data_IF_290988490391
#
_entry.id   IF_290988490391
#
_cell.length_a   1.000
_cell.length_b   1.000
_cell.length_c   1.000
_cell.angle_alpha   90.00
_cell.angle_beta   90.00
_cell.angle_gamma   90.00
#
_symmetry.space_group_name_H-M   'P 1'
#
loop_
_entity.id
_entity.type
_entity.pdbx_description
1 polymer ?
#
# COMPACT_ATOMS: atom_id res chain seq x y z
N UNK A 1 2.79 -15.56 -25.76
CA UNK A 1 1.78 -14.71 -25.32
C UNK A 1 0.67 -14.93 -24.40
N UNK A 2 0.21 -16.48 -24.17
CA UNK A 2 -0.43 -16.95 -23.32
C UNK A 2 0.18 -17.69 -21.88
N UNK A 3 1.34 -17.93 -22.01
CA UNK A 3 2.51 -17.89 -21.04
C UNK A 3 2.71 -16.38 -20.29
N UNK A 4 3.04 -15.51 -20.72
CA UNK A 4 3.56 -13.94 -20.26
C UNK A 4 2.54 -13.66 -19.47
N UNK A 5 0.82 -13.54 -19.76
CA UNK A 5 -0.07 -13.27 -19.29
C UNK A 5 -0.37 -13.28 -17.85
N UNK A 6 -0.23 -15.50 -17.98
CA UNK A 6 -0.45 -16.04 -17.20
C UNK A 6 0.34 -15.89 -15.86
N UNK A 7 2.10 -15.47 -16.17
CA UNK A 7 2.82 -14.92 -14.95
C UNK A 7 2.76 -13.78 -14.32
N UNK A 8 2.16 -12.65 -15.27
CA UNK A 8 1.52 -11.70 -14.85
C UNK A 8 0.90 -11.24 -13.84
N UNK A 9 -0.25 -12.25 -14.97
CA UNK A 9 -1.88 -12.68 -13.51
C UNK A 9 -1.24 -12.92 -12.36
N UNK A 10 -0.35 -13.94 -12.27
CA UNK A 10 0.54 -14.44 -11.03
C UNK A 10 0.96 -13.54 -10.02
N UNK A 11 1.92 -12.60 -11.18
CA UNK A 11 2.65 -11.85 -10.15
C UNK A 11 1.67 -10.50 -9.29
N UNK A 12 0.73 -10.46 -10.16
CA UNK A 12 -0.08 -8.98 -9.30
C UNK A 12 -1.37 -9.87 -8.70
N UNK A 13 -1.88 -11.23 -8.85
CA UNK A 13 -2.78 -11.49 -7.95
C UNK A 13 -1.99 -12.06 -6.57
N UNK A 14 -1.32 -12.99 -6.65
CA UNK A 14 -0.16 -12.93 -5.27
C UNK A 14 0.43 -11.94 -4.57
N UNK A 15 -0.16 -10.75 -5.42
CA UNK A 15 0.51 -9.39 -4.36
C UNK A 15 1.94 -8.86 -4.41
N UNK A 16 2.78 -9.66 -5.31
CA UNK A 16 4.14 -9.48 -5.73
C UNK A 16 4.52 -8.09 -5.94
N UNK A 17 3.83 -7.81 -6.49
CA UNK A 17 4.14 -6.39 -7.29
C UNK A 17 3.65 -5.59 -5.98
N UNK A 18 2.58 -5.28 -5.38
CA UNK A 18 2.57 -4.12 -4.43
C UNK A 18 3.56 -4.45 -3.45
N UNK A 19 3.77 -5.77 -3.12
CA UNK A 19 4.35 -5.79 -2.07
C UNK A 19 6.21 -5.05 -2.42
N UNK A 20 6.53 -5.32 -3.51
CA UNK A 20 7.32 -4.05 -3.86
C UNK A 20 7.69 -2.83 -4.18
N UNK A 21 6.26 -2.59 -3.92
CA UNK A 21 5.87 -1.01 -4.11
C UNK A 21 5.80 -0.55 -2.78
N UNK A 22 6.00 -1.30 -1.59
CA UNK A 22 5.56 -1.53 0.19
C UNK A 22 7.21 -1.15 -0.12
N UNK A 23 8.05 -2.28 -0.28
CA UNK A 23 9.57 -2.27 -0.06
C UNK A 23 10.27 -0.83 -0.45
N UNK A 24 9.96 -0.89 -1.47
CA UNK A 24 10.20 0.47 -2.31
C UNK A 24 10.41 1.86 -1.37
N UNK A 25 9.06 2.12 -1.08
CA UNK A 25 8.75 3.08 -0.41
C UNK A 25 9.83 2.73 1.17
N UNK A 26 9.73 1.63 1.31
CA UNK A 26 11.06 1.61 3.02
C UNK A 26 11.86 1.49 2.46
N UNK A 27 12.47 1.40 1.44
CA UNK A 27 14.28 1.63 1.11
C UNK A 27 14.22 3.05 1.04
N UNK A 28 13.46 4.07 0.29
CA UNK A 28 13.29 5.42 -0.33
C UNK A 28 13.79 6.00 1.66
N UNK A 29 12.70 5.98 2.34
CA UNK A 29 13.03 5.96 3.79
C UNK A 29 13.95 5.93 4.45
N UNK A 30 15.08 5.00 4.15
CA UNK A 30 16.13 5.05 4.42
C UNK A 30 17.02 5.69 3.72
N UNK A 31 16.95 5.51 2.40
CA UNK A 31 17.40 6.40 1.75
C UNK A 31 17.89 8.22 2.45
N UNK A 32 16.40 8.37 2.46
CA UNK A 32 15.94 10.21 3.01
C UNK A 32 16.26 10.10 4.33
N UNK A 33 16.77 9.64 4.70
CA UNK A 33 16.97 9.52 6.42
C UNK A 33 18.39 9.22 6.76
N UNK A 34 19.18 8.50 5.45
CA UNK A 34 20.67 8.06 5.54
C UNK A 34 21.49 6.93 6.02
N UNK A 35 19.97 6.15 6.51
CA UNK A 35 20.00 5.36 7.17
C UNK A 35 20.75 4.18 6.13
N UNK A 36 21.71 2.92 6.89
CA UNK A 36 22.25 2.09 5.99
C UNK A 36 21.30 1.32 5.68
N UNK A 37 21.29 0.63 4.37
CA UNK A 37 20.48 -0.43 3.68
C UNK A 37 19.83 -1.59 5.02
N UNK A 38 19.27 -1.70 5.54
CA UNK A 38 18.26 -3.26 6.31
C UNK A 38 18.15 -4.02 5.35
N UNK A 39 18.33 -5.14 4.85
CA UNK A 39 17.73 -5.87 4.05
C UNK A 39 16.65 -6.73 4.96
N UNK A 40 17.30 -6.93 6.15
CA UNK A 40 16.12 -8.02 7.16
C UNK A 40 15.11 -7.04 7.07
N UNK A 41 14.74 -5.80 7.28
CA UNK A 41 13.59 -5.00 7.37
C UNK A 41 12.48 -4.58 5.84
N UNK A 42 13.78 -4.87 4.86
CA UNK A 42 13.06 -5.25 3.53
C UNK A 42 12.48 -6.19 3.11
N UNK A 43 12.99 -7.24 3.58
CA UNK A 43 12.62 -8.81 3.74
C UNK A 43 11.29 -8.86 4.29
N UNK A 44 11.53 -8.57 5.64
CA UNK A 44 10.62 -8.48 6.41
C UNK A 44 9.06 -7.44 5.75
N UNK A 45 9.27 -6.59 5.47
CA UNK A 45 8.13 -6.03 4.66
C UNK A 45 7.29 -6.57 3.43
N UNK A 46 9.04 -6.71 2.76
CA UNK A 46 7.89 -7.84 0.85
C UNK A 46 7.34 -9.10 1.41
N UNK A 47 7.61 -10.17 2.60
CA UNK A 47 7.16 -10.88 2.71
C UNK A 47 5.58 -11.08 3.38
N UNK A 48 5.82 -9.71 4.65
CA UNK A 48 4.46 -9.43 5.43
C UNK A 48 3.40 -8.28 4.60
N UNK A 49 3.96 -8.26 3.64
CA UNK A 49 3.25 -7.73 2.58
C UNK A 49 2.61 -8.15 1.50
N UNK A 50 2.92 -9.30 1.30
CA UNK A 50 2.50 -10.17 0.30
C UNK A 50 1.28 -11.11 1.44
N UNK A 51 2.17 -11.46 2.77
CA UNK A 51 1.27 -12.07 3.25
C UNK A 51 0.02 -11.33 3.90
N UNK A 52 -0.33 -9.73 4.05
CA UNK A 52 -1.15 -9.22 4.54
C UNK A 52 -1.93 -8.87 3.51
N UNK A 53 -1.59 -9.10 2.26
CA UNK A 53 -2.28 -8.17 1.09
C UNK A 53 -3.04 -9.44 1.03
N UNK A 54 -2.85 -10.50 0.66
CA UNK A 54 -3.23 -11.85 0.32
C UNK A 54 -3.90 -12.48 1.51
N UNK A 55 -4.02 -12.35 2.80
CA UNK A 55 -4.94 -12.06 3.77
C UNK A 55 -6.05 -11.34 3.27
N UNK A 56 -5.93 -10.26 3.43
CA UNK A 56 -7.75 -9.57 2.94
C UNK A 56 -8.12 -9.50 1.92
N UNK A 57 -7.04 -9.50 0.89
CA UNK A 57 -7.99 -9.81 -0.58
C UNK A 57 -8.84 -11.24 -0.37
N UNK A 58 -8.52 -12.56 -0.18
CA UNK A 58 -8.60 -14.04 -0.28
C UNK A 58 -9.13 -14.20 0.80
N UNK A 59 -9.69 -13.36 2.31
CA UNK A 59 -10.46 -13.99 2.98
C UNK A 59 -11.93 -14.13 2.63
N UNK A 60 -12.73 -14.67 3.27
CA UNK A 60 -13.77 -15.34 2.79
C UNK A 60 -14.30 -16.23 1.26
N UNK A 61 -13.16 -15.67 0.17
CA UNK A 61 -12.95 -16.46 -0.80
C UNK A 61 -12.82 -18.31 -0.96
N UNK A 62 -12.19 -18.65 -0.09
CA UNK A 62 -12.25 -20.02 0.44
C UNK A 62 -13.72 -20.41 0.48
N UNK A 63 -14.51 -20.24 0.88
CA UNK A 63 -15.68 -20.51 0.93
C UNK A 63 -16.56 -21.09 -0.29
N UNK A 64 -16.13 -20.77 -1.65
CA UNK A 64 -16.94 -21.11 -2.83
C UNK A 64 -16.16 -22.35 -3.70
N UNK A 65 -17.19 -23.04 -3.72
CA UNK A 65 -16.72 -24.42 -4.26
C UNK A 65 -16.68 -24.55 -6.10
N UNK A 66 -15.71 -23.19 -7.24
CA UNK A 66 -15.82 -23.48 -8.42
C UNK A 66 -14.45 -23.77 -8.52
N UNK A 67 -14.45 -25.11 -9.27
CA UNK A 67 -13.22 -26.31 -9.61
C UNK A 67 -12.02 -25.65 -10.34
N UNK A 68 -11.98 -25.00 -11.07
CA UNK A 68 -11.08 -24.56 -11.79
C UNK A 68 -10.81 -23.16 -11.04
N UNK A 69 -11.13 -22.23 -10.47
CA UNK A 69 -10.77 -21.29 -9.80
C UNK A 69 -9.99 -21.45 -8.45
N UNK A 70 -10.33 -22.69 -7.97
CA UNK A 70 -9.79 -23.08 -6.69
C UNK A 70 -8.48 -23.50 -6.87
N UNK A 71 -8.47 -23.87 -8.44
CA UNK A 71 -6.79 -24.67 -8.81
C UNK A 71 -5.84 -23.16 -8.39
N UNK A 72 -6.08 -22.42 -9.19
CA UNK A 72 -5.61 -21.05 -8.88
C UNK A 72 -5.08 -20.30 -7.73
N UNK A 73 -5.91 -20.10 -6.97
CA UNK A 73 -6.17 -19.87 -5.44
C UNK A 73 -5.54 -20.64 -4.64
N UNK A 74 -5.44 -21.96 -4.78
CA UNK A 74 -3.94 -22.87 -4.08
C UNK A 74 -3.05 -22.48 -4.46
N UNK A 75 -2.47 -22.32 -5.27
CA UNK A 75 -1.31 -21.80 -5.38
C UNK A 75 -0.70 -20.39 -4.81
N UNK A 76 -1.71 -19.65 -4.70
CA UNK A 76 -1.86 -18.30 -4.13
C UNK A 76 -1.64 -18.65 -2.31
N UNK A 77 -2.71 -19.71 -2.35
CA UNK A 77 -2.39 -20.02 -0.90
C UNK A 77 -1.27 -20.52 -0.47
N UNK A 78 -0.74 -21.67 -1.16
CA UNK A 78 0.71 -22.39 -1.48
C UNK A 78 2.00 -20.83 -0.84
N UNK A 79 2.01 -20.17 -2.02
CA UNK A 79 2.78 -19.19 -1.78
C UNK A 79 2.83 -18.01 -0.92
N UNK A 80 1.41 -18.05 -0.39
CA UNK A 80 0.98 -17.04 0.56
C UNK A 80 1.57 -17.68 1.95
N UNK A 81 1.45 -19.11 2.44
CA UNK A 81 2.06 -19.67 3.34
C UNK A 81 3.45 -19.67 3.34
N UNK A 82 4.15 -19.81 2.66
CA UNK A 82 5.02 -20.11 2.65
C UNK A 82 6.19 -18.56 2.79
N UNK A 83 5.51 -17.47 2.24
CA UNK A 83 5.90 -15.90 2.06
C UNK A 83 5.00 -15.49 3.93
N UNK A 84 4.98 -16.37 4.54
CA UNK A 84 4.44 -16.24 5.95
C UNK A 84 5.30 -16.28 6.82
N UNK A 85 5.74 -17.95 6.32
CA UNK A 85 6.79 -18.38 7.56
C UNK A 85 8.84 -17.59 7.13
N UNK A 86 8.57 -16.98 5.95
CA UNK A 86 9.32 -15.93 5.10
C UNK A 86 9.26 -14.99 6.55
N UNK A 87 8.30 -14.68 6.42
CA UNK A 87 7.92 -13.28 7.42
C UNK A 87 7.87 -13.70 8.54
N UNK A 88 7.75 -14.60 9.28
CA UNK A 88 8.02 -14.94 10.32
C UNK A 88 9.63 -15.09 11.01
N UNK A 89 10.21 -15.91 9.82
CA UNK A 89 11.87 -16.27 9.85
C UNK A 89 12.68 -14.41 9.77
N UNK A 90 12.05 -13.27 9.27
CA UNK A 90 13.06 -12.21 9.39
C UNK A 90 12.20 -11.01 10.53
N UNK A 91 11.26 -11.52 11.06
CA UNK A 91 10.47 -10.85 11.86
C UNK A 91 11.93 -11.30 13.14
N UNK A 92 11.55 -12.51 13.86
CA UNK A 92 13.00 -12.70 14.75
C UNK A 92 13.97 -12.19 14.59
N UNK A 93 14.40 -11.23 13.39
CA UNK A 93 16.13 -10.45 13.20
C UNK A 93 15.95 -9.08 13.77
N UNK A 94 14.00 -8.89 14.03
CA UNK A 94 13.95 -7.54 13.55
C UNK A 94 13.85 -6.95 15.47
N UNK A 95 13.85 -5.74 15.47
CA UNK A 95 14.28 -5.18 17.00
C UNK A 95 12.86 -5.34 17.73
N UNK A 96 12.88 -5.51 19.01
CA UNK A 96 11.84 -5.46 19.69
C UNK A 96 10.78 -4.53 19.83
N UNK A 97 11.32 -3.17 19.98
CA UNK A 97 10.23 -2.34 19.63
C UNK A 97 9.79 -2.00 18.18
N UNK A 98 10.32 -2.14 17.46
CA UNK A 98 9.57 -2.60 16.14
C UNK A 98 9.27 -3.56 15.98
N UNK A 99 9.08 -4.35 16.69
CA UNK A 99 7.86 -5.63 16.54
C UNK A 99 6.57 -5.17 17.54
N UNK A 100 6.82 -4.36 18.39
CA UNK A 100 5.66 -3.96 18.72
C UNK A 100 4.89 -3.00 18.17
N UNK A 101 5.36 -2.29 17.04
CA UNK A 101 4.92 -1.11 16.29
C UNK A 101 4.52 -2.01 15.05
N UNK A 102 5.02 -3.49 14.79
CA UNK A 102 5.03 -4.14 13.55
C UNK A 102 3.20 -4.74 14.46
N UNK A 103 3.40 -5.29 15.37
CA UNK A 103 2.12 -5.69 16.01
C UNK A 103 0.51 -4.65 16.09
N UNK A 104 1.18 -3.64 16.28
CA UNK A 104 -0.12 -2.23 16.62
C UNK A 104 -0.75 -2.56 14.93
N UNK A 105 0.26 -2.26 13.83
CA UNK A 105 -0.05 -2.38 12.49
C UNK A 105 -0.74 -3.26 11.97
N UNK A 106 0.14 -4.47 12.54
CA UNK A 106 -0.62 -5.85 12.33
C UNK A 106 -2.49 -6.26 12.42
N UNK A 107 -2.59 -5.70 13.82
CA UNK A 107 -4.00 -5.51 14.29
C UNK A 107 -4.80 -4.66 13.84
N UNK A 108 -4.32 -3.72 13.53
CA UNK A 108 -5.21 -2.67 12.71
C UNK A 108 -5.65 -3.33 11.32
N UNK A 109 -4.64 -4.06 10.92
CA UNK A 109 -4.85 -4.77 9.26
C UNK A 109 -5.78 -5.65 9.14
N UNK A 110 -5.54 -6.47 10.60
CA UNK A 110 -6.20 -7.61 10.95
C UNK A 110 -7.95 -7.38 10.74
N UNK A 111 -8.25 -6.49 12.09
CA UNK A 111 -9.43 -5.80 12.56
C UNK A 111 -10.08 -5.17 11.11
N UNK A 112 -9.40 -4.52 9.91
CA UNK A 112 -9.99 -4.55 8.84
C UNK A 112 -10.96 -5.49 8.12
N UNK A 113 -10.35 -6.85 8.32
CA UNK A 113 -11.09 -7.73 7.69
C UNK A 113 -12.00 -8.41 8.95
N UNK A 114 -10.98 -8.81 9.80
CA UNK A 114 -12.50 -9.64 10.85
C UNK A 114 -12.89 -8.43 11.52
N UNK A 115 -14.14 -9.02 11.19
CA UNK A 115 -15.86 -8.41 12.37
C UNK A 115 -15.12 -8.24 14.06
N UNK A 116 -15.39 -7.33 14.39
CA UNK A 116 -15.33 -6.87 16.06
C UNK A 116 -15.52 -8.01 17.34
N UNK A 117 -16.90 -8.35 16.53
CA UNK A 117 -17.33 -8.84 18.28
C UNK A 117 -18.05 -10.23 17.20
N UNK A 118 -18.71 -11.11 18.22
CA UNK A 118 -19.06 -12.53 17.83
C UNK A 118 -20.93 -12.33 17.84
N UNK A 119 -20.96 -12.57 16.32
CA UNK A 119 -22.63 -12.63 16.10
C UNK A 119 -23.74 -12.70 17.53
N UNK A 120 -23.19 -12.92 18.26
CA UNK A 120 -24.79 -13.64 19.38
C UNK A 120 -25.02 -12.21 19.83
N UNK A 121 -24.67 -10.97 19.82
CA UNK A 121 -24.81 -9.90 20.62
C UNK A 121 -25.62 -8.83 19.77
N UNK A 122 -25.34 -8.42 18.37
CA UNK A 122 -25.38 -7.87 16.96
C UNK A 122 -26.14 -8.42 15.74
N UNK A 123 -27.41 -8.27 15.87
CA UNK A 123 -28.38 -8.52 14.60
C UNK A 123 -28.28 -8.01 13.52
N UNK A 124 -26.82 -7.52 12.79
CA UNK A 124 -26.38 -7.20 11.61
C UNK A 124 -25.46 -7.26 11.69
N UNK A 125 -25.26 -7.71 10.25
CA UNK A 125 -24.23 -9.15 10.22
C UNK A 125 -22.81 -8.78 9.99
N UNK A 126 -22.10 -7.65 9.55
CA UNK A 126 -20.92 -7.06 9.53
C UNK A 126 -19.79 -5.80 9.57
N UNK A 127 -19.32 -5.67 11.05
CA UNK A 127 -19.25 -4.62 11.21
C UNK A 127 -17.16 -5.10 11.31
N UNK A 128 -16.56 -4.93 10.29
CA UNK A 128 -15.30 -4.79 10.40
C UNK A 128 -14.93 -3.58 10.05
N UNK A 129 -13.44 -2.72 9.73
CA UNK A 129 -13.13 -1.62 9.50
C UNK A 129 -13.39 -1.56 7.79
N UNK A 130 -13.48 -2.37 7.19
CA UNK A 130 -13.51 -2.59 5.91
C UNK A 130 -15.23 -2.59 5.30
N UNK A 131 -15.65 -2.56 6.06
CA UNK A 131 -17.37 -2.17 5.72
C UNK A 131 -17.55 -0.66 5.93
N UNK A 132 -17.07 0.11 6.68
CA UNK A 132 -17.22 1.45 6.66
C UNK A 132 -16.91 2.27 5.85
N UNK A 133 -17.65 2.78 5.06
CA UNK A 133 -18.14 3.62 4.49
C UNK A 133 -17.17 5.10 4.23
N UNK A 134 -16.18 5.01 3.25
CA UNK A 134 -15.22 6.12 3.34
C UNK A 134 -13.65 6.16 3.94
N UNK A 135 -14.09 4.80 4.27
CA UNK A 135 -12.67 4.84 5.41
C UNK A 135 -11.52 4.45 5.08
N UNK A 136 -11.76 3.13 3.65
CA UNK A 136 -10.72 2.21 3.20
C UNK A 136 -9.34 3.13 3.19
N UNK A 137 -9.60 3.88 2.15
CA UNK A 137 -8.27 4.72 1.79
C UNK A 137 -7.31 5.31 2.60
N UNK A 138 -8.65 6.06 3.38
CA UNK A 138 -7.70 6.80 4.65
C UNK A 138 -6.96 5.27 5.74
N UNK A 139 -7.62 4.14 5.85
CA UNK A 139 -6.94 3.30 6.83
C UNK A 139 -5.53 2.79 6.12
N UNK A 140 -5.71 2.38 4.45
CA UNK A 140 -4.46 1.91 3.83
C UNK A 140 -3.38 2.87 3.37
N UNK A 141 -3.65 4.38 3.63
CA UNK A 141 -2.73 5.16 3.75
C UNK A 141 -1.61 5.29 5.45
N UNK A 142 -2.78 5.19 6.38
CA UNK A 142 -2.29 4.97 7.63
C UNK A 142 -1.33 3.53 7.82
N UNK A 143 -1.99 2.40 7.66
CA UNK A 143 -0.56 1.34 7.83
C UNK A 143 0.52 1.21 6.95
N UNK A 144 0.12 2.00 5.31
CA UNK A 144 1.47 1.62 4.62
C UNK A 144 2.43 3.15 5.21
N UNK A 145 2.01 4.44 5.47
CA UNK A 145 2.96 5.19 6.18
C UNK A 145 3.54 4.61 7.99
N UNK A 146 2.65 3.71 8.24
CA UNK A 146 3.36 3.29 8.96
C UNK A 146 4.83 2.68 9.09
N UNK A 147 4.07 1.79 8.18
CA UNK A 147 5.39 0.49 7.44
C UNK A 147 6.47 0.64 6.87
N UNK A 148 6.55 1.89 5.99
CA UNK A 148 7.16 2.05 5.26
C UNK A 148 8.08 3.21 5.77
N UNK A 149 7.63 3.75 6.78
CA UNK A 149 8.50 5.15 7.61
C UNK A 149 8.73 4.57 8.43
N UNK A 150 7.99 4.50 9.86
CA UNK A 150 8.35 4.55 11.03
C UNK A 150 9.59 2.86 11.05
N UNK A 151 8.97 1.58 10.73
CA UNK A 151 9.73 0.49 11.20
C UNK A 151 11.32 0.70 10.41
N UNK A 152 11.49 1.01 8.99
CA UNK A 152 12.79 1.22 9.15
C UNK A 152 13.42 1.74 10.19
N UNK A 153 13.26 3.05 10.65
CA UNK A 153 13.58 4.25 11.34
C UNK A 153 13.71 3.11 12.86
N UNK A 154 12.66 3.13 13.16
CA UNK A 154 12.56 2.30 14.45
C UNK A 154 13.49 0.96 14.67
N UNK A 155 13.73 0.66 13.75
CA UNK A 155 14.49 -0.79 13.40
C UNK A 155 15.81 -0.07 13.69
N UNK A 156 16.29 0.42 13.43
CA UNK A 156 17.53 1.49 12.90
C UNK A 156 18.02 2.21 13.79
N UNK A 157 16.98 2.18 15.04
CA UNK A 157 18.02 3.03 16.12
C UNK A 157 17.68 4.83 15.79
N UNK A 158 16.80 4.99 14.64
CA UNK A 158 17.12 6.43 14.17
C UNK A 158 16.28 7.60 14.95
N UNK A 159 16.68 8.43 15.50
CA UNK A 159 15.83 9.23 16.34
C UNK A 159 14.64 9.68 15.42
N UNK A 160 13.50 10.13 15.73
CA UNK A 160 12.24 10.14 15.49
C UNK A 160 12.15 11.80 15.87
N UNK A 161 12.42 12.10 14.77
CA UNK A 161 12.64 13.84 15.12
C UNK A 161 11.13 14.60 13.99
N UNK A 162 11.08 15.62 13.73
CA UNK A 162 10.44 15.91 13.10
C UNK A 162 10.23 15.94 11.56
N UNK A 163 11.30 15.63 10.79
CA UNK A 163 11.28 15.13 9.54
C UNK A 163 10.52 13.78 9.33
N UNK A 164 10.93 12.94 10.40
CA UNK A 164 10.21 11.50 10.33
C UNK A 164 8.78 11.26 10.14
N UNK A 165 8.18 12.47 11.29
CA UNK A 165 7.12 12.61 11.12
C UNK A 165 6.38 13.28 9.89
N UNK A 166 7.12 14.53 8.84
CA UNK A 166 6.88 14.98 7.74
C UNK A 166 6.88 14.38 6.57
N UNK A 167 7.84 13.02 6.37
CA UNK A 167 7.87 12.42 5.59
C UNK A 167 6.96 11.32 5.86
N UNK A 168 6.57 10.62 7.23
CA UNK A 168 5.25 9.84 7.47
C UNK A 168 4.06 10.51 6.40
N UNK A 169 4.01 12.47 7.07
CA UNK A 169 2.94 12.57 6.66
C UNK A 169 2.96 12.62 5.23
N UNK A 170 3.78 13.00 4.08
CA UNK A 170 3.84 13.44 3.00
C UNK A 170 3.69 12.00 2.10
N UNK A 171 4.39 10.69 3.31
CA UNK A 171 3.95 9.08 2.29
C UNK A 171 2.77 8.41 2.75
N UNK A 172 1.92 9.08 3.71
CA UNK A 172 0.18 9.30 3.87
C UNK A 172 -0.36 9.85 3.13
N UNK A 173 -0.41 11.08 2.63
CA UNK A 173 -0.55 11.96 1.44
C UNK A 173 -0.73 11.54 -0.01
N UNK A 174 0.79 10.91 -0.27
CA UNK A 174 0.97 9.93 -1.33
C UNK A 174 0.15 8.72 -1.67
N UNK A 175 0.03 7.75 -0.78
CA UNK A 175 -0.88 6.88 -0.55
C UNK A 175 -2.18 7.24 -0.96
N UNK A 176 -2.74 7.88 -0.57
CA UNK A 176 -4.08 8.21 -0.85
C UNK A 176 -4.49 8.62 -2.18
N UNK A 177 -3.58 9.49 -2.82
CA UNK A 177 -3.29 9.72 -4.43
C UNK A 177 -3.13 8.54 -5.19
N UNK A 178 -2.29 7.65 -4.59
CA UNK A 178 -2.16 6.58 -5.69
C UNK A 178 -3.47 5.80 -5.27
N UNK A 179 -4.02 5.80 -4.12
CA UNK A 179 -5.47 5.29 -4.29
C UNK A 179 -6.63 5.86 -5.54
N UNK A 180 -6.73 6.68 -5.21
CA UNK A 180 -7.86 7.59 -6.62
C UNK A 180 -8.31 6.89 -7.57
N UNK A 181 -6.68 6.83 -8.54
CA UNK A 181 -7.12 5.84 -9.31
C UNK A 181 -7.90 4.32 -9.34
N UNK A 182 -7.38 3.36 -8.34
CA UNK A 182 -8.12 2.45 -7.67
C UNK A 182 -9.75 2.43 -7.69
N UNK A 183 -10.04 3.83 -7.00
CA UNK A 183 -11.59 4.01 -6.48
C UNK A 183 -12.51 4.60 -7.81
N UNK A 184 -11.67 5.61 -9.00
CA UNK A 184 -12.26 5.80 -10.00
C UNK A 184 -12.39 4.42 -10.44
N UNK A 185 -11.11 3.48 -10.80
CA UNK A 185 -11.99 2.29 -11.84
C UNK A 185 -13.01 1.48 -11.33
N UNK A 186 -12.91 1.04 -9.81
CA UNK A 186 -14.22 0.55 -9.17
C UNK A 186 -14.88 1.02 -8.88
N UNK A 187 -15.01 2.03 -9.41
CA UNK A 187 -16.57 2.71 -9.04
C UNK A 187 -18.03 1.94 -9.87
N UNK A 188 -17.56 1.07 -10.78
CA UNK A 188 -18.71 0.70 -11.25
C UNK A 188 -19.34 -0.96 -10.52
N UNK A 189 -18.20 -1.33 -9.95
CA UNK A 189 -18.26 -3.05 -8.70
C UNK A 189 -18.59 -2.30 -8.04
N UNK A 190 -18.81 -1.26 -7.20
CA UNK A 190 -18.10 -0.97 -5.78
C UNK A 190 -20.01 -1.15 -5.36
N UNK A 191 -20.15 -1.37 -4.37
CA UNK A 191 -21.88 -1.54 -3.59
C UNK A 191 -22.04 0.12 -2.98
N UNK A 192 -22.99 0.68 -3.22
CA UNK A 192 -23.36 1.88 -2.99
C UNK A 192 -22.82 2.60 -1.90
N UNK A 193 -22.56 1.62 -0.75
CA UNK A 193 -22.89 1.24 0.84
C UNK A 193 -20.83 1.65 1.00
N UNK A 194 -20.36 1.53 -0.01
CA UNK A 194 -18.83 1.74 0.59
C UNK A 194 -18.37 2.93 0.73
N UNK A 195 -19.07 3.94 0.29
CA UNK A 195 -19.41 5.85 0.07
C UNK A 195 -17.66 6.25 -0.08
N UNK A 196 -17.24 5.36 -1.36
CA UNK A 196 -15.78 6.03 -1.61
C UNK A 196 -16.02 7.55 -2.18
N UNK A 197 -15.15 7.81 -2.47
CA UNK A 197 -14.39 9.00 -2.79
C UNK A 197 -15.63 9.77 -4.01
N UNK A 198 -14.78 8.71 -4.76
CA UNK A 198 -15.44 9.16 -6.30
C UNK A 198 -17.43 8.85 -5.93
N UNK A 199 -17.81 7.87 -4.96
CA UNK A 199 -19.32 8.00 -5.20
C UNK A 199 -19.66 9.49 -4.19
N UNK A 200 -18.99 9.67 -3.41
CA UNK A 200 -19.63 11.41 -2.63
C UNK A 200 -19.30 12.08 -3.17
N UNK A 201 -18.06 12.36 -4.07
CA UNK A 201 -17.88 14.17 -4.65
C UNK A 201 -18.00 13.66 -6.01
N UNK A 202 -18.22 12.48 -6.80
CA UNK A 202 -17.84 12.45 -8.57
C UNK A 202 -16.74 12.26 -9.04
N UNK A 203 -16.32 11.84 -10.15
CA UNK A 203 -14.96 11.35 -10.78
C UNK A 203 -14.26 12.68 -10.90
N UNK A 204 -14.93 13.70 -11.15
CA UNK A 204 -14.64 15.00 -11.62
C UNK A 204 -13.59 15.48 -10.37
N UNK A 205 -14.48 15.60 -9.04
CA UNK A 205 -14.01 16.57 -8.21
C UNK A 205 -13.25 15.18 -7.35
N UNK A 206 -12.96 13.78 -7.84
CA UNK A 206 -11.76 13.42 -6.96
C UNK A 206 -10.61 13.55 -7.76
N UNK A 207 -10.57 13.83 -8.84
CA UNK A 207 -9.64 14.03 -9.57
C UNK A 207 -8.93 15.37 -9.08
N UNK A 208 -9.65 16.60 -9.28
CA UNK A 208 -9.54 17.74 -8.48
C UNK A 208 -9.15 17.41 -7.09
N UNK A 209 -9.60 16.57 -6.28
CA UNK A 209 -8.74 16.35 -4.75
C UNK A 209 -7.43 16.02 -4.45
N UNK A 210 -7.38 15.06 -5.71
CA UNK A 210 -6.08 14.18 -5.67
C UNK A 210 -5.24 15.41 -6.15
N UNK A 211 -5.39 16.38 -7.47
CA UNK A 211 -4.55 17.48 -7.88
C UNK A 211 -4.07 18.48 -6.30
N UNK A 212 -4.81 18.72 -5.40
CA UNK A 212 -4.54 19.67 -4.85
C UNK A 212 -3.54 18.56 -3.75
N UNK A 213 -4.35 17.17 -3.21
CA UNK A 213 -3.02 16.49 -2.70
C UNK A 213 -1.82 16.41 -3.04
N UNK A 214 -1.89 16.45 -4.54
CA UNK A 214 -0.41 16.05 -5.25
C UNK A 214 0.43 17.42 -4.85
N UNK A 215 -0.27 18.64 -5.14
CA UNK A 215 0.61 20.00 -4.69
C UNK A 215 1.18 19.84 -3.26
N UNK A 216 -0.07 19.86 -2.33
CA UNK A 216 0.35 19.57 -0.60
C UNK A 216 1.61 18.60 -0.70
N UNK A 217 1.73 17.47 -1.51
CA UNK A 217 2.66 16.23 -1.37
C UNK A 217 3.95 16.43 -2.03
N UNK A 218 3.81 17.31 -2.34
CA UNK A 218 5.07 18.41 -3.11
C UNK A 218 5.69 19.70 -2.50
N UNK A 219 4.41 19.79 -1.93
CA UNK A 219 4.74 21.13 -0.87
C UNK A 219 5.31 20.65 0.58
N UNK A 220 4.95 19.64 0.86
CA UNK A 220 5.37 19.13 2.61
C UNK A 220 7.20 18.84 2.01
N UNK A 221 7.54 18.86 1.38
CA UNK A 221 9.36 18.32 0.92
C UNK A 221 9.97 19.80 1.58
N UNK A 222 9.19 20.58 2.04
CA UNK A 222 10.33 21.78 1.77
C UNK A 222 10.02 22.15 3.39
N UNK A 223 9.33 21.52 3.74
CA UNK A 223 9.22 21.57 5.58
C UNK A 223 10.13 20.73 6.02
N UNK A 224 11.10 19.64 5.59
CA UNK A 224 12.25 19.55 6.06
C UNK A 224 13.55 19.80 5.89
N UNK A 225 13.73 19.32 7.61
CA UNK A 225 15.33 20.09 7.59
C UNK A 225 16.53 20.38 6.63
N UNK A 226 16.19 18.98 6.08
CA UNK A 226 17.63 18.64 4.47
C UNK A 226 16.35 18.71 3.65
N UNK A 227 17.14 19.20 2.02
CA UNK A 227 16.71 19.27 1.53
C UNK A 227 17.58 18.97 0.31
N UNK A 228 17.53 17.67 -0.82
CA UNK A 228 18.83 17.73 -1.58
C UNK A 228 17.32 17.79 -2.75
N UNK A 229 18.47 18.66 -3.91
CA UNK A 229 18.40 18.80 -5.49
C UNK A 229 17.65 17.70 -6.19
N UNK A 230 18.58 16.46 -5.77
CA UNK A 230 18.42 14.82 -6.29
C UNK A 230 16.63 14.67 -6.07
N UNK A 231 16.37 14.59 -5.00
CA UNK A 231 15.62 13.96 -3.90
C UNK A 231 14.12 15.21 -4.66
N UNK A 232 14.70 16.46 -4.69
CA UNK A 232 13.12 17.16 -5.11
C UNK A 232 13.06 17.06 -6.15
N UNK A 233 14.14 17.19 -7.18
CA UNK A 233 13.94 16.64 -8.59
C UNK A 233 13.22 15.55 -9.12
N UNK A 234 13.49 14.36 -8.48
CA UNK A 234 12.96 12.93 -8.37
C UNK A 234 11.73 13.13 -7.94
N UNK A 235 11.43 13.83 -6.79
CA UNK A 235 9.64 14.06 -6.39
C UNK A 235 9.16 14.64 -7.32
N UNK A 236 9.52 15.48 -7.96
CA UNK A 236 8.83 16.67 -9.05
C UNK A 236 8.58 15.42 -10.29
N UNK A 237 9.40 14.60 -10.58
CA UNK A 237 9.10 13.64 -11.67
C UNK A 237 8.36 12.41 -11.07
N UNK A 238 7.99 12.00 -9.86
CA UNK A 238 7.20 10.60 -9.58
C UNK A 238 5.97 11.59 -9.32
N UNK A 239 5.89 12.75 -8.89
CA UNK A 239 4.74 13.80 -8.88
C UNK A 239 3.57 14.11 -10.06
N UNK A 240 4.56 14.30 -11.48
CA UNK A 240 4.10 14.40 -12.75
C UNK A 240 3.39 13.30 -13.28
N UNK A 241 4.63 11.95 -13.04
CA UNK A 241 3.76 11.27 -13.52
C UNK A 241 2.45 10.31 -12.50
N UNK A 242 2.60 10.94 -11.60
CA UNK A 242 1.40 10.28 -10.28
C UNK A 242 0.17 11.53 -11.48
N UNK A 243 0.34 12.43 -11.32
CA UNK A 243 -0.31 13.63 -12.01
C UNK A 243 -1.23 12.73 -13.15
N UNK A 244 -0.44 12.54 -14.18
CA UNK A 244 -0.51 12.00 -15.69
C UNK A 244 -1.73 10.58 -15.33
N UNK A 245 -1.21 9.59 -14.50
CA UNK A 245 -1.96 8.51 -14.14
C UNK A 245 -3.41 8.53 -13.53
N UNK A 246 -3.28 10.16 -12.90
CA UNK A 246 -4.41 10.13 -12.10
C UNK A 246 -5.27 10.86 -13.08
N UNK A 247 -5.36 12.11 -13.94
CA UNK A 247 -6.10 12.50 -14.95
C UNK A 247 -6.11 11.32 -16.63
N UNK A 248 -5.58 10.31 -16.23
CA UNK A 248 -6.27 9.76 -17.19
C UNK A 248 -6.83 8.08 -16.63
N UNK A 249 -7.06 8.11 -15.10
CA UNK A 249 -8.45 7.26 -15.06
C UNK A 249 -9.19 7.39 -15.18
N UNK A 250 -10.20 6.45 -15.63
CA UNK A 250 -11.27 6.26 -16.11
C UNK A 250 -12.12 4.82 -15.56
N UNK A 251 -13.43 4.99 -14.77
CA UNK A 251 -14.41 3.72 -14.91
C UNK A 251 -14.36 2.76 -15.50
N UNK A 252 -13.73 2.63 -16.64
CA UNK A 252 -13.58 1.90 -17.72
C UNK A 252 -12.17 1.49 -18.27
N UNK A 253 -11.15 1.96 -17.26
CA UNK A 253 -9.44 1.60 -17.53
C UNK A 253 -9.38 0.16 -17.53
N UNK A 254 -8.43 -0.28 -18.37
CA UNK A 254 -8.09 -1.90 -17.93
C UNK A 254 -7.23 -1.96 -16.50
N UNK A 255 -7.55 -3.17 -16.21
CA UNK A 255 -7.00 -3.64 -14.93
C UNK A 255 -5.71 -3.64 -14.22
N UNK A 256 -4.53 -3.67 -15.76
CA UNK A 256 -3.19 -3.25 -15.44
C UNK A 256 -2.90 -1.84 -15.12
N UNK A 257 -4.12 -1.08 -15.61
CA UNK A 257 -3.50 0.54 -15.77
C UNK A 257 -3.38 0.81 -13.99
N UNK A 258 -4.36 0.14 -13.42
CA UNK A 258 -4.00 0.48 -11.50
C UNK A 258 -3.15 -0.36 -11.03
N UNK A 259 -3.79 -2.18 -11.25
CA UNK A 259 -2.65 -2.98 -10.64
C UNK A 259 -1.30 -3.28 -11.25
N UNK A 260 -0.79 -2.52 -12.23
CA UNK A 260 0.66 -2.40 -12.39
C UNK A 260 1.50 -1.12 -12.49
N UNK A 261 0.53 -0.41 -13.65
CA UNK A 261 1.60 1.18 -13.68
C UNK A 261 1.48 2.09 -12.80
N UNK A 262 0.18 2.36 -11.94
CA UNK A 262 -0.21 3.04 -10.98
C UNK A 262 0.22 2.58 -9.80
N UNK A 263 0.32 1.20 -9.30
CA UNK A 263 0.77 0.39 -8.07
C UNK A 263 2.33 0.60 -7.83
N UNK A 264 3.12 1.04 -9.30
CA UNK A 264 4.20 0.72 -9.78
C UNK A 264 5.19 1.97 -9.51
N UNK A 265 4.51 3.13 -9.33
CA UNK A 265 4.89 4.15 -8.56
C UNK A 265 5.82 4.27 -7.58
N UNK A 266 5.77 3.77 -6.93
CA UNK A 266 6.71 3.34 -6.17
C UNK A 266 7.96 3.24 -6.05
N UNK A 267 7.87 2.07 -6.77
CA UNK A 267 9.30 1.53 -7.38
C UNK A 267 9.79 2.08 -8.35
N UNK A 268 9.26 2.95 -9.36
CA UNK A 268 9.70 3.89 -10.23
C UNK A 268 10.97 5.32 -9.32
N UNK A 269 9.35 5.67 -8.48
CA UNK A 269 10.48 6.67 -7.46
C UNK A 269 11.92 5.80 -6.71
N UNK A 270 11.78 4.82 -6.39
CA UNK A 270 13.17 3.99 -6.43
C UNK A 270 13.85 4.04 -6.99
N UNK A 271 13.73 3.20 -8.75
CA UNK A 271 14.44 3.44 -9.26
C UNK A 271 14.84 4.67 -9.70
N UNK A 272 14.16 6.01 -9.74
CA UNK A 272 14.93 7.66 -10.20
C UNK A 272 15.92 7.89 -9.49
N UNK A 273 15.79 7.57 -7.75
CA UNK A 273 16.73 8.05 -6.43
C UNK A 273 17.83 7.05 -7.17
N UNK A 274 17.93 5.73 -6.99
CA UNK A 274 18.92 5.08 -7.58
C UNK A 274 19.85 5.72 -8.69
N UNK A 275 18.96 5.94 -9.30
CA UNK A 275 19.87 6.33 -10.82
C UNK A 275 20.40 7.43 -10.36
N UNK A 276 19.73 8.62 -9.50
CA UNK A 276 20.59 9.87 -9.57
C UNK A 276 21.58 10.12 -7.90
N UNK A 277 21.08 9.04 -7.53
CA UNK A 277 22.26 8.99 -5.98
C UNK A 277 23.10 8.78 -6.43
#
# INVERSE_FOLDING_TARGET
MKCFFSCLNFYINSSIHVALAVVSLTWITMIEHTISTDYNVLCFVFFGGISGYNFVKYFGLAKFHHRSLANWIKYIQVFSFFSFLAMLIFAFKLQVYTLLCISALGLITFFYVIPFLPKRFFRDNKHNLRSIGGLKVYLIGLVWSGVTVFIPIINNNHPIDADVFITALQRYVFIIILMLPFEIRDLKYDSLRLSTIPQKIGVKNTKIMGIVLLMLFALIEFFKDEITLIHTFVLCVVSLITLIFLIFSKTNRGKYYTAFWVEGLPILWLILLLIFY
#
